data_IF_438316443279
#
_entry.id   IF_438316443279
#
_cell.length_a   1.000
_cell.length_b   1.000
_cell.length_c   1.000
_cell.angle_alpha   90.00
_cell.angle_beta   90.00
_cell.angle_gamma   90.00
#
_symmetry.space_group_name_H-M   'P 1'
#
loop_
_entity.id
_entity.type
_entity.pdbx_description
1 polymer ?
#
# COMPACT_ATOMS: atom_id res chain seq x y z
N UNK A 1 -6.17 8.63 -0.34
CA UNK A 1 -7.35 8.24 -0.60
C UNK A 1 -7.87 8.31 0.64
N UNK A 2 -9.45 8.50 0.10
CA UNK A 2 -10.65 9.09 0.46
C UNK A 2 -12.22 8.58 0.00
N UNK A 3 -13.22 8.37 0.80
CA UNK A 3 -14.48 8.58 0.27
C UNK A 3 -14.68 8.82 -0.37
N UNK A 4 -15.92 8.49 -1.77
CA UNK A 4 -15.94 9.48 -2.51
C UNK A 4 -16.99 9.58 -2.99
N UNK A 5 -17.62 8.00 -3.53
CA UNK A 5 -18.73 7.98 -3.95
C UNK A 5 -20.13 7.02 -2.94
N UNK A 6 -19.56 7.04 -1.71
CA UNK A 6 -20.51 6.50 -0.56
C UNK A 6 -20.74 7.12 0.39
N UNK A 7 -21.03 6.88 1.94
CA UNK A 7 -21.07 7.49 3.17
C UNK A 7 -20.44 6.64 3.93
N UNK A 8 -19.43 6.74 4.74
CA UNK A 8 -18.76 6.37 5.29
C UNK A 8 -17.28 7.24 6.38
N UNK A 9 -16.70 6.67 6.78
CA UNK A 9 -15.31 6.99 7.40
C UNK A 9 -14.47 6.94 6.41
N UNK A 10 -13.22 7.92 6.58
CA UNK A 10 -11.99 7.87 5.26
C UNK A 10 -11.05 6.72 5.98
N UNK A 11 -10.56 5.33 5.27
CA UNK A 11 -9.61 4.60 5.39
C UNK A 11 -8.03 5.32 6.29
N UNK A 12 -7.86 5.07 7.15
CA UNK A 12 -6.36 5.81 7.94
C UNK A 12 -4.95 4.67 6.43
N UNK A 13 -4.68 6.16 5.96
CA UNK A 13 -3.14 6.33 5.59
C UNK A 13 -2.36 5.57 5.55
N UNK A 14 -1.79 4.10 5.70
CA UNK A 14 -0.31 4.13 5.34
C UNK A 14 0.46 4.68 4.48
N UNK A 15 1.76 5.60 4.89
CA UNK A 15 2.32 6.03 3.94
C UNK A 15 4.15 5.53 4.02
N UNK A 16 4.72 4.86 2.99
CA UNK A 16 6.12 4.22 3.54
C UNK A 16 7.13 5.58 2.67
N UNK A 17 7.37 5.89 3.73
CA UNK A 17 8.40 7.39 3.46
C UNK A 17 9.87 7.34 4.17
N UNK A 18 10.88 6.01 3.94
CA UNK A 18 11.91 5.87 4.42
C UNK A 18 12.47 6.97 4.71
N UNK A 19 12.95 8.05 4.09
CA UNK A 19 14.02 9.21 4.31
C UNK A 19 13.13 10.84 4.91
N UNK A 20 11.50 10.46 5.08
CA UNK A 20 10.75 11.89 4.87
C UNK A 20 11.11 12.60 4.43
N UNK A 21 11.14 12.35 2.86
CA UNK A 21 11.47 13.17 1.69
C UNK A 21 9.62 13.40 0.77
N UNK A 22 8.87 12.96 1.51
CA UNK A 22 7.45 13.72 1.03
C UNK A 22 7.30 15.06 1.88
N UNK A 23 7.10 15.93 1.20
CA UNK A 23 6.78 17.24 1.36
C UNK A 23 5.37 17.40 2.74
N UNK A 24 5.09 17.71 3.65
CA UNK A 24 4.43 18.07 5.21
C UNK A 24 3.23 18.62 4.27
N UNK A 25 3.18 19.40 3.64
CA UNK A 25 1.96 20.25 2.51
C UNK A 25 1.32 19.25 1.81
N UNK A 26 1.98 17.58 1.48
CA UNK A 26 1.47 16.98 0.42
C UNK A 26 -0.02 16.46 0.83
N UNK A 27 -0.94 16.56 0.02
CA UNK A 27 -2.21 15.73 0.25
C UNK A 27 -2.72 14.91 0.94
N UNK A 28 -1.56 13.83 0.60
CA UNK A 28 -1.54 12.46 1.37
C UNK A 28 -1.48 12.61 2.78
N UNK A 29 -1.24 13.96 3.85
CA UNK A 29 -1.28 14.24 4.55
C UNK A 29 -2.50 15.30 5.49
N UNK A 30 -3.04 15.89 4.53
CA UNK A 30 -4.73 16.58 4.93
C UNK A 30 -5.18 16.03 5.90
N UNK A 31 -6.23 16.77 6.46
CA UNK A 31 -6.84 16.57 7.86
C UNK A 31 -7.74 15.31 7.64
N UNK A 32 -8.28 15.35 6.31
CA UNK A 32 -9.38 14.63 6.19
C UNK A 32 -9.67 12.78 6.23
N UNK A 33 -8.46 12.25 6.95
CA UNK A 33 -8.10 11.18 7.33
C UNK A 33 -6.54 11.09 8.38
N UNK A 34 -6.67 9.94 9.26
CA UNK A 34 -5.62 9.48 9.38
C UNK A 34 -4.53 9.26 8.67
N UNK A 35 -3.46 9.08 9.10
CA UNK A 35 -2.11 8.93 8.49
C UNK A 35 -1.07 8.57 9.28
N UNK A 36 -0.14 7.50 9.33
CA UNK A 36 0.98 6.14 9.76
C UNK A 36 1.89 6.46 8.60
N UNK A 37 2.59 7.30 8.65
CA UNK A 37 4.16 7.39 8.12
C UNK A 37 5.35 6.61 8.58
N UNK A 38 5.12 5.73 7.88
CA UNK A 38 6.35 4.57 8.59
C UNK A 38 7.93 5.46 7.69
N UNK A 39 8.81 5.25 8.74
CA UNK A 39 9.99 5.78 8.36
C UNK A 39 11.26 4.85 9.15
N UNK A 40 12.49 5.21 8.73
CA UNK A 40 13.72 4.72 9.16
C UNK A 40 14.13 6.10 9.96
N UNK A 41 13.55 7.22 10.17
CA UNK A 41 13.80 8.30 10.76
C UNK A 41 13.37 8.77 11.82
N UNK A 42 13.97 9.54 12.92
CA UNK A 42 13.14 10.05 13.81
C UNK A 42 11.94 10.95 13.47
N UNK A 43 11.24 11.47 14.22
CA UNK A 43 9.88 12.41 13.85
C UNK A 43 10.69 13.45 14.60
N UNK A 44 10.36 14.12 13.23
CA UNK A 44 10.83 16.16 13.47
C UNK A 44 10.08 16.75 13.68
N UNK A 45 8.57 16.43 14.09
CA UNK A 45 7.86 17.49 14.44
C UNK A 45 6.91 18.09 13.64
N UNK A 46 7.27 17.79 11.82
CA UNK A 46 6.68 18.60 10.99
C UNK A 46 5.41 18.19 10.58
N UNK A 47 4.58 17.51 10.66
CA UNK A 47 3.20 16.75 10.87
C UNK A 47 2.03 17.22 11.67
N UNK A 48 0.94 17.50 11.27
CA UNK A 48 -0.11 17.57 11.98
C UNK A 48 -0.71 16.66 12.93
N UNK A 49 -1.86 17.04 14.02
CA UNK A 49 -2.05 16.09 14.91
C UNK A 49 -2.89 14.50 14.26
N UNK A 50 -3.48 14.76 13.38
CA UNK A 50 -4.08 13.85 11.88
C UNK A 50 -2.68 12.61 11.70
N UNK A 51 -1.32 13.22 11.68
CA UNK A 51 -0.03 11.91 11.17
C UNK A 51 0.20 11.76 12.44
N UNK A 52 0.45 10.53 12.52
CA UNK A 52 0.94 9.36 13.71
C UNK A 52 2.88 9.03 12.66
N UNK A 53 4.18 9.15 13.25
CA UNK A 53 5.20 8.67 12.55
C UNK A 53 5.84 7.53 13.49
N UNK A 54 5.54 6.34 12.68
CA UNK A 54 5.89 5.30 13.54
C UNK A 54 7.63 4.97 12.46
N UNK A 55 8.34 4.82 13.08
CA UNK A 55 10.16 4.84 12.97
C UNK A 55 10.40 3.21 13.54
N UNK A 56 10.53 2.88 12.00
CA UNK A 56 10.38 1.17 11.80
C UNK A 56 11.82 0.52 11.13
N UNK A 57 12.38 -0.38 11.38
CA UNK A 57 13.98 -0.64 10.54
C UNK A 57 13.69 -0.59 9.18
N UNK A 58 14.07 -0.74 8.14
CA UNK A 58 13.73 -1.05 6.61
C UNK A 58 15.67 -1.44 6.25
N UNK A 59 15.27 -2.62 4.91
CA UNK A 59 16.72 -3.26 4.91
C UNK A 59 16.64 -2.71 3.25
N UNK A 60 17.34 -3.45 2.32
CA UNK A 60 17.87 -2.85 0.92
C UNK A 60 16.33 -3.34 0.35
N UNK A 61 15.53 -4.23 0.82
CA UNK A 61 14.27 -4.54 -0.08
C UNK A 61 13.26 -3.50 0.82
N UNK A 62 13.15 -2.76 1.45
CA UNK A 62 11.95 -2.21 2.38
C UNK A 62 11.93 -1.74 3.74
N UNK A 63 10.41 -1.72 4.00
CA UNK A 63 10.39 -1.82 5.35
C UNK A 63 10.68 -2.98 5.97
N UNK A 64 10.68 -3.67 6.79
CA UNK A 64 10.98 -5.13 7.64
C UNK A 64 9.54 -5.44 7.96
N UNK A 65 9.17 -6.74 7.16
CA UNK A 65 7.33 -6.93 6.85
C UNK A 65 7.15 -6.89 8.50
N UNK A 66 7.91 -7.61 9.51
CA UNK A 66 7.61 -8.14 10.73
C UNK A 66 7.18 -6.87 11.39
N UNK A 67 7.99 -6.20 11.41
CA UNK A 67 7.59 -5.06 12.31
C UNK A 67 7.16 -4.32 11.65
N UNK A 68 6.88 -4.19 10.28
CA UNK A 68 5.31 -2.75 10.23
C UNK A 68 4.00 -4.24 10.66
N UNK A 69 4.06 -5.48 10.21
CA UNK A 69 2.77 -5.99 10.93
C UNK A 69 2.36 -5.79 12.26
N UNK A 70 3.28 -5.50 13.09
CA UNK A 70 3.33 -5.43 14.55
C UNK A 70 2.56 -4.03 14.32
N UNK A 71 3.21 -3.03 13.94
CA UNK A 71 2.79 -1.44 14.12
C UNK A 71 1.83 -1.19 13.84
N UNK A 72 1.13 -2.08 12.40
CA UNK A 72 -0.22 -1.78 11.98
C UNK A 72 -1.03 -2.58 12.97
N UNK A 73 -0.93 -3.62 13.42
CA UNK A 73 -1.62 -4.70 14.17
C UNK A 73 -2.06 -3.50 15.84
N UNK A 74 -1.06 -3.08 16.20
CA UNK A 74 -0.77 -2.02 17.48
C UNK A 74 -1.54 -0.64 17.23
N UNK A 75 -1.67 -0.59 16.15
CA UNK A 75 -1.91 0.93 15.76
C UNK A 75 -3.86 0.14 15.27
N UNK A 76 -4.28 -1.00 15.66
CA UNK A 76 -5.85 -1.40 15.50
C UNK A 76 -5.97 -1.83 14.02
N UNK A 77 -5.32 -1.59 12.87
CA UNK A 77 -5.30 -2.09 11.69
C UNK A 77 -5.84 -3.22 11.75
N UNK A 78 -6.30 -3.60 11.19
CA UNK A 78 -7.25 -5.19 11.08
C UNK A 78 -7.48 -5.80 9.38
N UNK A 79 -7.51 -4.94 8.81
CA UNK A 79 -7.82 -4.97 7.34
C UNK A 79 -6.25 -3.92 6.26
N UNK A 80 -5.80 -4.51 5.04
CA UNK A 80 -4.97 -3.35 4.67
C UNK A 80 -5.07 -3.76 2.90
N UNK A 81 -5.44 -2.72 2.32
CA UNK A 81 -5.20 -2.32 1.11
C UNK A 81 -3.75 -1.90 0.40
N UNK A 82 -2.91 -3.05 -0.29
CA UNK A 82 -1.49 -2.56 -0.49
C UNK A 82 -1.70 -1.84 -2.38
N UNK A 83 -1.98 -1.07 -2.51
CA UNK A 83 -1.57 -0.10 -3.90
C UNK A 83 -0.29 0.87 -4.18
N UNK A 84 0.55 0.44 -3.03
CA UNK A 84 1.70 0.99 -3.49
C UNK A 84 2.56 0.89 -4.91
N UNK A 85 3.61 1.04 -5.05
CA UNK A 85 4.50 0.52 -6.44
C UNK A 85 5.02 -0.91 -6.16
N UNK A 86 5.39 -1.22 -7.11
CA UNK A 86 6.05 -2.64 -7.53
C UNK A 86 6.78 -3.11 -6.49
N UNK A 87 7.91 -2.36 -5.67
CA UNK A 87 8.85 -2.65 -4.49
C UNK A 87 7.93 -3.28 -3.82
N UNK A 88 6.79 -2.28 -3.32
CA UNK A 88 6.26 -2.72 -2.01
C UNK A 88 5.15 -3.93 -2.27
N UNK A 89 4.77 -4.09 -2.91
CA UNK A 89 3.21 -5.38 -3.22
C UNK A 89 4.62 -6.23 -3.49
N UNK A 90 5.48 -6.28 -4.24
CA UNK A 90 6.53 -7.82 -4.52
C UNK A 90 7.28 -7.75 -2.93
N UNK A 91 7.04 -7.00 -1.94
CA UNK A 91 7.43 -7.29 -1.20
C UNK A 91 6.48 -8.14 -0.14
N UNK A 92 5.52 -8.02 -0.11
CA UNK A 92 3.81 -8.42 0.45
C UNK A 92 4.00 -9.88 0.14
N UNK A 93 4.30 -10.36 -1.52
CA UNK A 93 3.69 -11.64 -2.63
C UNK A 93 4.90 -12.32 -1.65
N UNK A 94 6.40 -11.77 -1.64
CA UNK A 94 7.21 -12.31 -1.40
C UNK A 94 7.74 -12.69 0.23
N UNK A 95 6.73 -12.25 1.02
CA UNK A 95 6.50 -12.30 2.49
C UNK A 95 5.29 -13.58 2.70
N UNK A 96 4.64 -13.60 1.42
CA UNK A 96 3.29 -14.35 1.62
C UNK A 96 2.34 -14.27 2.56
N UNK A 97 2.13 -12.79 2.88
CA UNK A 97 1.51 -12.15 4.24
C UNK A 97 0.04 -11.34 3.12
N UNK A 98 -0.19 -11.65 2.29
CA UNK A 98 -1.58 -11.40 1.44
C UNK A 98 -2.79 -12.66 1.21
N UNK A 99 -3.97 -11.83 1.27
CA UNK A 99 -5.42 -13.00 1.42
C UNK A 99 -5.67 -13.06 -0.59
N UNK A 100 -6.03 -11.69 -0.77
CA UNK A 100 -6.46 -11.63 -1.84
C UNK A 100 -5.29 -10.36 -2.99
N UNK A 101 -5.41 -11.03 -4.47
CA UNK A 101 -4.79 -9.97 -5.32
C UNK A 101 -5.98 -9.56 -6.24
N UNK A 102 -5.91 -8.06 -6.64
CA UNK A 102 -6.44 -8.16 -7.81
C UNK A 102 -5.56 -7.27 -8.75
N UNK A 103 -5.59 -8.13 -9.70
CA UNK A 103 -4.63 -6.94 -11.33
C UNK A 103 -5.51 -6.78 -12.19
N UNK A 104 -5.36 -5.31 -12.37
CA UNK A 104 -6.52 -4.84 -13.47
C UNK A 104 -5.33 -4.39 -14.89
N UNK A 105 -5.68 -4.94 -15.91
CA UNK A 105 -4.82 -5.46 -17.32
C UNK A 105 -5.72 -4.48 -18.34
N UNK A 106 -5.40 -3.59 -19.14
CA UNK A 106 -5.61 -2.73 -20.44
C UNK A 106 -4.82 -3.66 -21.44
N UNK A 107 -5.57 -4.30 -21.92
CA UNK A 107 -4.99 -5.10 -23.64
C UNK A 107 -4.95 -3.99 -24.64
N UNK A 108 -5.29 -2.91 -24.76
CA UNK A 108 -5.13 -1.98 -25.48
C UNK A 108 -4.02 -0.59 -25.29
N UNK A 109 -3.89 -0.93 -23.91
CA UNK A 109 -2.72 0.31 -23.29
C UNK A 109 -1.46 -0.23 -23.08
N UNK A 110 -0.69 -0.24 -24.42
CA UNK A 110 1.07 -0.31 -24.06
C UNK A 110 1.93 0.58 -23.72
N UNK A 111 2.57 0.50 -22.50
CA UNK A 111 3.78 1.27 -21.49
C UNK A 111 4.79 1.16 -22.13
N UNK A 112 5.59 1.37 -23.56
CA UNK A 112 7.00 1.39 -24.17
C UNK A 112 7.91 0.79 -22.73
N UNK A 113 7.90 2.02 -21.81
CA UNK A 113 9.40 1.94 -20.71
C UNK A 113 8.54 2.05 -19.08
N UNK A 114 9.04 1.64 -18.49
CA UNK A 114 8.03 1.50 -16.78
C UNK A 114 8.73 0.55 -15.99
N UNK A 115 8.31 0.45 -15.09
CA UNK A 115 8.88 0.17 -14.20
C UNK A 115 7.86 -1.54 -14.26
N UNK A 116 8.31 -2.63 -14.18
CA UNK A 116 7.61 -4.04 -14.35
C UNK A 116 6.47 -4.14 -13.45
N UNK A 117 5.46 -4.89 -13.71
CA UNK A 117 4.05 -5.20 -12.29
C UNK A 117 4.75 -6.73 -11.94
N UNK A 118 5.03 -6.35 -10.21
CA UNK A 118 4.95 -7.56 -9.81
C UNK A 118 4.44 -8.78 -10.15
N UNK A 119 5.32 -9.93 -9.61
CA UNK A 119 4.72 -11.25 -10.25
C UNK A 119 4.15 -11.84 -9.45
N UNK A 120 2.89 -12.64 -9.47
CA UNK A 120 2.13 -13.50 -8.81
C UNK A 120 2.57 -15.21 -9.19
N UNK A 121 3.40 -15.69 -8.47
CA UNK A 121 3.42 -17.08 -8.49
C UNK A 121 2.46 -17.99 -8.31
N UNK A 122 0.76 -17.58 -8.61
CA UNK A 122 -0.01 -18.95 -8.06
C UNK A 122 -1.17 -19.12 -8.36
N UNK A 123 -2.03 -19.50 -8.76
CA UNK A 123 -3.51 -19.60 -9.92
C UNK A 123 -4.09 -19.08 -9.55
N UNK A 124 -4.95 -18.37 -10.82
CA UNK A 124 -5.66 -17.88 -10.76
C UNK A 124 -7.07 -18.30 -10.60
N UNK A 125 -7.49 -17.44 -9.93
CA UNK A 125 -8.95 -17.55 -8.95
C UNK A 125 -10.21 -17.61 -10.21
N UNK A 126 -10.55 -15.94 -10.50
CA UNK A 126 -11.29 -16.17 -11.55
C UNK A 126 -10.87 -14.78 -12.51
N UNK A 127 -11.97 -14.38 -13.60
CA UNK A 127 -11.45 -13.40 -14.50
C UNK A 127 -12.69 -12.55 -14.77
N UNK A 128 -12.78 -11.51 -14.71
CA UNK A 128 -13.51 -10.21 -15.10
C UNK A 128 -13.15 -9.63 -16.31
N UNK A 129 -14.05 -9.01 -17.25
CA UNK A 129 -13.89 -8.01 -17.89
C UNK A 129 -15.03 -6.54 -17.90
N UNK A 130 -14.55 -5.07 -17.04
CA UNK A 130 -14.65 -4.36 -16.56
C UNK A 130 -14.10 -3.16 -18.06
N UNK A 131 -15.29 -2.43 -18.24
CA UNK A 131 -14.82 -1.48 -19.29
C UNK A 131 -13.93 -1.30 -20.18
N UNK A 132 -13.72 -2.59 -21.25
CA UNK A 132 -12.71 -2.99 -21.99
C UNK A 132 -11.06 -3.37 -21.01
N UNK A 133 -11.07 -3.41 -19.76
CA UNK A 133 -9.92 -3.76 -18.88
C UNK A 133 -10.42 -5.63 -18.92
N UNK A 134 -8.97 -5.94 -18.57
CA UNK A 134 -9.21 -7.46 -17.28
C UNK A 134 -8.81 -7.35 -16.28
N UNK A 135 -9.74 -7.40 -15.52
CA UNK A 135 -9.40 -7.66 -13.90
C UNK A 135 -9.58 -9.29 -13.66
N UNK A 136 -8.12 -9.51 -13.51
CA UNK A 136 -7.66 -11.04 -12.71
C UNK A 136 -7.67 -11.00 -11.08
N UNK A 137 -8.35 -11.71 -10.71
CA UNK A 137 -8.56 -12.14 -9.12
C UNK A 137 -7.61 -14.06 -8.62
N UNK A 138 -6.88 -13.31 -7.43
CA UNK A 138 -5.96 -14.34 -7.09
C UNK A 138 -6.09 -14.13 -5.62
N UNK A 139 -6.21 -15.36 -5.18
CA UNK A 139 -6.08 -15.93 -3.59
C UNK A 139 -5.07 -16.70 -3.28
N UNK A 140 -4.66 -16.14 -2.42
CA UNK A 140 -3.38 -16.98 -1.45
C UNK A 140 -3.49 -18.20 -0.52
N UNK A 141 -3.83 -19.11 -0.99
CA UNK A 141 -4.47 -20.42 -0.49
C UNK A 141 -3.25 -20.73 0.39
N UNK A 142 -3.41 -20.71 1.88
CA UNK A 142 -1.80 -21.27 2.46
C UNK A 142 -2.35 -22.38 2.75
#
# INVERSE_FOLDING_TARGET
LTVRHWSGENPTRILLDRNLIVPASNKCFSSDAETIVVTEKADNGIYQSNVKVATLPFDTNGVQMEALMKCLYESNIQSLIVEGGARTLQAFINAGIWDEARVETNPRLYIKEGIASPMLAVTLDRTEEIDGNLITYYRNRK
#
